data_IF_791306205068
#
_entry.id   IF_791306205068
#
_cell.length_a   1.000
_cell.length_b   1.000
_cell.length_c   1.000
_cell.angle_alpha   90.00
_cell.angle_beta   90.00
_cell.angle_gamma   90.00
#
_symmetry.space_group_name_H-M   'P 1'
#
loop_
_entity.id
_entity.type
_entity.pdbx_description
1 polymer ?
#
# COMPACT_ATOMS: atom_id res chain seq x y z
N UNK A 1 12.19 9.85 38.30
CA UNK A 1 10.93 9.95 37.49
C UNK A 1 10.93 9.46 36.51
N UNK A 2 10.60 8.36 36.08
CA UNK A 2 11.22 7.59 34.64
C UNK A 2 9.68 7.68 34.25
N UNK A 3 10.08 8.58 32.79
CA UNK A 3 9.14 8.57 32.05
C UNK A 3 9.02 7.13 30.72
N UNK A 4 7.99 6.55 31.08
CA UNK A 4 7.39 5.39 30.49
C UNK A 4 7.53 5.67 29.01
N UNK A 5 8.17 5.48 28.35
CA UNK A 5 8.41 6.18 26.88
C UNK A 5 7.21 5.04 26.55
N UNK A 6 5.86 5.34 25.96
CA UNK A 6 5.27 4.80 25.23
C UNK A 6 5.65 4.00 23.79
N UNK A 7 6.32 2.91 24.15
CA UNK A 7 6.68 2.05 22.81
C UNK A 7 5.49 1.93 22.13
N UNK A 8 5.19 3.23 20.91
CA UNK A 8 4.32 2.90 20.31
C UNK A 8 4.35 1.63 19.29
N UNK A 9 3.47 0.35 19.59
CA UNK A 9 4.03 -0.75 18.71
C UNK A 9 3.62 -0.69 17.01
N UNK A 10 3.53 0.45 16.78
CA UNK A 10 3.60 0.75 15.60
C UNK A 10 4.87 1.45 15.14
N UNK A 11 5.95 0.80 14.46
CA UNK A 11 6.95 1.32 13.69
C UNK A 11 6.43 1.64 12.28
N UNK A 12 7.21 2.40 11.01
CA UNK A 12 6.99 2.61 9.78
C UNK A 12 7.37 0.85 9.08
N UNK A 13 7.93 -0.21 10.00
CA UNK A 13 8.66 -1.14 9.48
C UNK A 13 7.43 -2.05 9.72
N UNK A 14 6.75 -2.52 10.43
CA UNK A 14 5.78 -3.17 11.22
C UNK A 14 4.60 -2.60 10.46
N UNK A 15 4.09 -1.48 10.31
CA UNK A 15 2.93 -0.99 9.70
C UNK A 15 2.72 -1.27 8.43
N UNK A 16 4.19 -1.65 7.58
CA UNK A 16 4.48 -2.00 6.33
C UNK A 16 4.30 -3.79 6.08
N UNK A 17 4.32 -4.42 7.49
CA UNK A 17 4.63 -5.92 7.40
C UNK A 17 2.78 -5.84 7.45
N UNK A 18 1.87 -5.73 7.99
CA UNK A 18 0.90 -5.72 8.86
C UNK A 18 -0.18 -5.63 7.37
N UNK A 19 -1.21 -7.00 7.29
CA UNK A 19 -2.14 -6.91 7.22
C UNK A 19 -3.19 -6.59 7.20
N UNK A 20 -3.79 -6.20 8.84
CA UNK A 20 -4.74 -5.08 9.41
C UNK A 20 -4.17 -3.90 8.87
N UNK A 21 -3.42 -3.26 8.61
CA UNK A 21 -2.88 -2.06 8.24
C UNK A 21 -3.29 -1.63 6.79
N UNK A 22 -3.15 -2.70 5.69
CA UNK A 22 -3.77 -2.92 4.59
C UNK A 22 -5.02 -3.14 4.31
N UNK A 23 -5.53 -3.54 5.49
CA UNK A 23 -7.23 -4.28 5.69
C UNK A 23 -7.79 -2.61 6.21
N UNK A 24 -7.58 -1.70 6.52
CA UNK A 24 -8.03 -0.32 7.23
C UNK A 24 -7.81 0.76 6.19
N UNK A 25 -6.25 0.62 5.39
CA UNK A 25 -6.54 1.57 4.24
C UNK A 25 -7.49 0.95 3.01
N UNK A 26 -7.63 -0.18 2.56
CA UNK A 26 -8.93 -0.98 1.85
C UNK A 26 -10.21 -0.30 2.06
N UNK A 27 -10.42 -0.79 3.44
CA UNK A 27 -11.52 0.03 3.96
C UNK A 27 -11.97 1.56 3.42
N UNK A 28 -11.00 2.51 4.03
CA UNK A 28 -10.83 3.79 3.69
C UNK A 28 -11.15 3.81 2.53
N UNK A 29 -10.65 3.37 1.72
CA UNK A 29 -10.51 3.36 0.05
C UNK A 29 -11.88 2.90 -0.54
N UNK A 30 -12.33 2.14 -0.41
CA UNK A 30 -14.05 1.39 -0.55
C UNK A 30 -15.00 2.10 -1.10
N UNK A 31 -14.98 3.96 0.40
CA UNK A 31 -15.95 4.54 0.15
C UNK A 31 -15.45 5.93 -0.67
N UNK A 32 -16.19 6.40 -1.60
CA UNK A 32 -15.41 7.63 -2.43
C UNK A 32 -15.15 8.69 -2.01
N UNK A 33 -15.63 8.93 -0.53
CA UNK A 33 -15.20 10.13 0.21
C UNK A 33 -14.37 10.03 1.01
N UNK A 34 -14.01 8.45 1.47
CA UNK A 34 -13.59 8.41 3.05
C UNK A 34 -14.51 7.41 3.68
N UNK A 35 -14.03 7.39 4.87
CA UNK A 35 -15.05 6.37 6.09
C UNK A 35 -14.69 7.02 7.44
N UNK A 36 -15.53 6.91 8.21
CA UNK A 36 -15.50 7.37 9.56
C UNK A 36 -14.44 6.25 10.30
N UNK A 37 -13.87 6.86 11.37
CA UNK A 37 -13.22 5.68 12.60
C UNK A 37 -14.16 4.50 12.93
N UNK A 38 -15.62 4.92 13.08
CA UNK A 38 -16.43 3.94 14.28
C UNK A 38 -16.32 3.21 12.70
N UNK A 39 -16.89 3.23 11.83
CA UNK A 39 -17.01 2.39 10.50
C UNK A 39 -15.88 2.27 9.96
N UNK A 40 -14.74 2.07 10.64
CA UNK A 40 -13.58 1.03 9.91
C UNK A 40 -13.49 0.18 11.33
N UNK A 41 -14.00 0.72 12.44
CA UNK A 41 -13.67 -0.37 13.39
C UNK A 41 -15.10 -1.41 13.29
N UNK A 42 -16.23 -1.21 12.82
CA UNK A 42 -17.30 -2.00 12.67
C UNK A 42 -16.94 -3.14 11.64
N UNK A 43 -16.16 -2.56 10.59
CA UNK A 43 -15.86 -3.71 9.47
C UNK A 43 -14.62 -4.20 9.84
N UNK A 44 -13.65 -3.81 11.01
CA UNK A 44 -12.84 -4.96 11.16
C UNK A 44 -13.05 -5.83 12.12
N UNK A 45 -13.18 -7.32 11.71
CA UNK A 45 -13.39 -8.21 12.40
C UNK A 45 -12.67 -8.48 13.77
N UNK A 46 -11.97 -7.87 14.52
CA UNK A 46 -11.31 -7.30 14.99
C UNK A 46 -11.87 -6.62 16.09
N UNK A 47 -12.27 -5.83 15.89
CA UNK A 47 -13.11 -4.96 16.75
C UNK A 47 -12.16 -4.29 17.96
N UNK A 48 -10.68 -3.89 17.79
CA UNK A 48 -9.76 -2.79 18.46
C UNK A 48 -9.86 -1.57 18.06
N UNK A 49 -10.65 -0.64 18.96
CA UNK A 49 -10.89 0.64 18.58
C UNK A 49 -9.60 1.54 18.48
N UNK A 50 -8.99 0.93 20.09
CA UNK A 50 -7.62 1.82 20.11
C UNK A 50 -6.76 1.49 18.93
N UNK A 51 -6.49 -0.38 18.59
CA UNK A 51 -5.56 -0.48 17.41
C UNK A 51 -5.99 0.36 15.99
N UNK A 52 -7.38 0.54 16.15
CA UNK A 52 -7.34 1.44 14.62
C UNK A 52 -7.11 2.78 14.74
N UNK A 53 -7.55 3.08 15.82
CA UNK A 53 -6.96 4.57 16.16
C UNK A 53 -5.41 4.99 16.08
N UNK A 54 -4.93 3.96 16.48
CA UNK A 54 -3.11 4.71 16.16
C UNK A 54 -2.51 4.19 14.88
N UNK A 55 -2.79 2.83 14.51
CA UNK A 55 -2.93 2.24 12.95
C UNK A 55 -2.99 3.74 11.96
N UNK A 56 -4.14 4.80 12.28
CA UNK A 56 -4.85 5.37 11.48
C UNK A 56 -4.13 7.04 11.64
N UNK A 57 -3.29 7.40 13.08
CA UNK A 57 -2.66 8.50 13.18
C UNK A 57 -1.34 7.87 12.66
N UNK A 58 -0.96 6.79 12.19
CA UNK A 58 0.33 6.57 11.73
C UNK A 58 0.48 6.79 10.16
N UNK A 59 -0.91 6.62 9.96
CA UNK A 59 -1.33 6.56 7.96
C UNK A 59 -0.93 8.00 8.14
N UNK A 60 -1.52 9.05 9.22
CA UNK A 60 -1.76 10.40 9.02
C UNK A 60 0.14 10.78 8.98
N UNK A 61 0.62 10.61 10.04
CA UNK A 61 2.16 11.15 10.18
C UNK A 61 2.88 10.32 8.45
N UNK A 62 2.44 9.40 7.66
CA UNK A 62 2.83 9.29 7.12
C UNK A 62 2.31 9.84 5.77
N UNK A 63 1.34 10.74 5.76
CA UNK A 63 0.54 11.36 4.93
C UNK A 63 -0.08 10.37 3.68
N UNK A 64 -0.09 9.09 4.53
CA UNK A 64 -1.34 8.26 3.76
C UNK A 64 -2.79 8.17 3.79
N UNK A 65 -3.11 9.23 5.09
CA UNK A 65 -4.62 9.98 5.20
C UNK A 65 -4.36 11.05 5.17
N UNK A 66 -5.64 11.43 5.79
CA UNK A 66 -5.76 12.71 6.30
C UNK A 66 -7.16 12.86 6.93
N UNK A 67 -7.37 13.86 7.78
CA UNK A 67 -8.67 13.82 7.93
C UNK A 67 -9.90 14.92 7.06
N UNK A 68 -10.93 14.35 6.51
CA UNK A 68 -11.85 14.82 5.46
C UNK A 68 -12.42 16.33 6.19
N UNK A 69 -13.08 17.09 5.59
CA UNK A 69 -13.83 18.06 6.02
C UNK A 69 -14.93 18.30 6.55
N UNK A 70 -15.34 17.00 6.56
CA UNK A 70 -17.05 17.12 7.15
C UNK A 70 -17.40 16.83 8.75
N UNK A 71 -17.57 17.57 9.42
CA UNK A 71 -18.46 17.77 10.58
C UNK A 71 -17.76 16.87 12.06
N UNK A 72 -18.30 16.91 13.07
CA UNK A 72 -17.84 16.55 14.37
C UNK A 72 -17.07 15.22 14.44
N UNK A 73 -17.47 14.23 13.67
CA UNK A 73 -17.03 13.44 13.67
C UNK A 73 -15.57 12.79 13.39
N UNK A 74 -14.64 11.78 13.00
CA UNK A 74 -13.59 11.71 12.91
C UNK A 74 -13.64 11.02 12.25
N UNK A 75 -13.63 11.73 10.33
CA UNK A 75 -13.25 10.84 8.93
C UNK A 75 -12.34 11.34 8.48
N UNK A 76 -11.90 10.38 7.99
CA UNK A 76 -10.20 9.42 7.25
C UNK A 76 -10.38 9.60 5.41
N UNK A 77 -9.57 10.05 4.84
CA UNK A 77 -9.85 10.08 3.51
C UNK A 77 -8.54 9.75 2.93
N UNK A 78 -7.83 9.20 1.77
CA UNK A 78 -6.62 8.68 1.49
C UNK A 78 -6.41 9.84 0.73
N UNK A 79 -4.85 9.82 0.84
CA UNK A 79 -3.75 10.17 0.23
C UNK A 79 -3.28 9.81 -0.80
N UNK A 80 -3.45 9.19 -2.06
CA UNK A 80 -2.85 8.69 -3.14
C UNK A 80 -1.32 9.50 -3.61
N UNK A 81 -1.20 10.44 -3.43
CA UNK A 81 0.11 11.06 -3.20
C UNK A 81 1.14 10.55 -2.21
N UNK A 82 0.41 10.18 -1.12
CA UNK A 82 1.29 9.62 0.16
C UNK A 82 1.53 7.97 -0.21
N UNK A 83 0.71 7.27 -0.83
CA UNK A 83 0.97 6.03 -1.16
C UNK A 83 1.91 6.02 -2.36
N UNK A 84 1.97 6.50 -3.12
CA UNK A 84 3.14 6.70 -3.96
C UNK A 84 4.24 7.05 -3.74
N UNK A 85 4.14 7.89 -3.17
CA UNK A 85 5.50 8.26 -2.31
C UNK A 85 5.97 7.28 -1.04
N UNK A 86 5.39 6.70 -0.82
CA UNK A 86 5.25 5.18 -0.24
C UNK A 86 6.14 4.19 -1.13
N UNK A 87 5.43 4.05 -2.44
CA UNK A 87 5.51 3.05 -3.45
C UNK A 87 7.23 3.59 -3.88
N UNK A 88 7.69 4.76 -4.29
CA UNK A 88 8.83 5.30 -4.37
C UNK A 88 10.00 4.93 -3.88
N UNK A 89 10.03 5.13 -2.34
CA UNK A 89 10.79 4.54 -1.51
C UNK A 89 11.28 2.64 -1.34
N UNK A 90 9.84 2.36 -1.42
CA UNK A 90 10.33 1.10 -1.73
C UNK A 90 10.63 0.25 -2.91
N UNK A 91 10.75 0.93 -3.64
CA UNK A 91 11.64 0.65 -5.26
C UNK A 91 12.72 1.37 -5.58
N UNK A 92 13.29 2.48 -4.39
CA UNK A 92 13.95 3.71 -5.18
C UNK A 92 13.69 4.64 -6.69
N UNK A 93 12.23 4.45 -6.45
CA UNK A 93 12.23 5.66 -7.33
C UNK A 93 12.79 6.87 -7.15
N UNK A 94 13.29 7.80 -8.04
CA UNK A 94 13.62 8.79 -8.25
C UNK A 94 12.63 10.32 -8.25
N UNK A 95 11.35 9.74 -9.42
CA UNK A 95 10.56 10.24 -9.36
C UNK A 95 9.31 9.36 -10.13
N UNK A 96 8.32 9.13 -9.03
CA UNK A 96 6.71 8.05 -9.58
C UNK A 96 6.21 8.85 -10.77
N UNK A 97 5.89 7.79 -11.73
CA UNK A 97 5.47 8.12 -12.99
C UNK A 97 4.27 8.63 -13.01
N UNK A 98 3.65 9.68 -14.21
CA UNK A 98 2.31 10.87 -14.38
C UNK A 98 1.46 9.58 -13.75
N UNK A 99 0.01 9.81 -13.05
CA UNK A 99 -0.91 9.28 -12.41
C UNK A 99 -0.89 8.28 -11.83
N UNK A 100 -0.12 7.86 -11.86
CA UNK A 100 0.82 6.64 -10.66
C UNK A 100 -0.77 6.42 -9.20
N UNK A 101 -1.21 7.54 -9.02
CA UNK A 101 -1.83 7.96 -7.60
C UNK A 101 -2.87 7.10 -8.14
N UNK A 102 -4.00 7.74 -9.42
CA UNK A 102 -5.35 7.43 -10.02
C UNK A 102 -5.00 5.99 -9.99
N UNK A 103 -3.90 5.02 -10.26
CA UNK A 103 -4.23 3.79 -10.56
C UNK A 103 -4.15 2.81 -9.49
N UNK A 104 -3.13 3.60 -8.47
CA UNK A 104 -3.40 3.18 -7.21
C UNK A 104 -4.22 3.03 -6.28
N UNK A 105 -5.46 4.15 -6.87
CA UNK A 105 -6.08 3.91 -5.69
C UNK A 105 -7.42 3.92 -6.38
N UNK A 106 -7.70 3.25 -7.22
CA UNK A 106 -8.71 2.85 -8.39
C UNK A 106 -8.41 0.79 -8.09
N UNK A 107 -7.28 0.52 -8.00
CA UNK A 107 -6.56 -0.84 -7.88
C UNK A 107 -7.42 -1.28 -6.25
N UNK A 108 -6.78 -0.31 -5.38
CA UNK A 108 -7.15 -0.31 -3.67
C UNK A 108 -8.33 -0.67 -3.88
N UNK A 109 -9.39 0.07 -3.96
CA UNK A 109 -10.83 -0.07 -3.98
C UNK A 109 -11.42 -1.60 -4.82
N UNK A 110 -10.86 -1.61 -5.90
CA UNK A 110 -11.04 -3.36 -6.54
C UNK A 110 -10.29 -4.15 -5.93
N UNK A 111 -9.76 -4.03 -5.24
CA UNK A 111 -8.66 -5.05 -4.48
C UNK A 111 -9.70 -6.20 -3.45
N UNK A 112 -10.10 -7.11 -4.23
CA UNK A 112 -11.14 -8.28 -3.60
C UNK A 112 -10.16 -9.12 -2.66
N UNK A 113 -9.08 -9.46 -2.06
CA UNK A 113 -8.45 -10.26 -1.36
C UNK A 113 -7.23 -9.53 -0.27
N UNK A 114 -7.83 -9.32 0.85
CA UNK A 114 -6.81 -8.67 2.12
C UNK A 114 -5.96 -9.55 2.57
N UNK A 115 -5.72 -10.49 1.92
CA UNK A 115 -4.56 -11.47 2.56
C UNK A 115 -3.04 -10.82 2.52
N UNK A 116 -2.49 -9.70 2.16
CA UNK A 116 -1.14 -8.92 1.83
C UNK A 116 -1.47 -8.24 2.69
N UNK A 117 0.12 -7.79 3.05
CA UNK A 117 0.29 -6.84 4.08
C UNK A 117 0.79 -5.65 3.13
N UNK A 118 0.68 -4.23 3.63
CA UNK A 118 1.18 -3.07 2.75
C UNK A 118 2.23 -3.45 1.89
N UNK A 119 3.52 -3.61 2.70
CA UNK A 119 4.71 -3.87 1.68
C UNK A 119 4.48 -5.13 0.62
N UNK A 120 3.58 -5.83 0.43
CA UNK A 120 3.28 -7.20 -0.23
C UNK A 120 2.67 -7.00 -1.30
N UNK A 121 1.82 -5.56 -0.88
CA UNK A 121 0.53 -5.07 -1.96
C UNK A 121 0.88 -4.20 -2.33
N UNK A 122 1.91 -3.31 -2.04
CA UNK A 122 2.84 -2.54 -2.96
C UNK A 122 3.49 -2.84 -3.40
N UNK A 123 4.45 -3.71 -3.56
CA UNK A 123 5.92 -4.36 -4.21
C UNK A 123 5.13 -5.22 -5.17
N UNK A 124 4.14 -5.98 -4.86
CA UNK A 124 4.26 -7.36 -5.51
C UNK A 124 2.78 -6.95 -6.56
N UNK A 125 1.20 -7.48 -5.71
CA UNK A 125 0.44 -7.48 -5.94
C UNK A 125 -0.25 -6.01 -6.40
N UNK A 126 0.25 -4.67 -6.77
CA UNK A 126 -0.21 -4.04 -7.75
C UNK A 126 0.90 -3.89 -8.58
N UNK A 127 2.10 -4.17 -9.11
CA UNK A 127 2.56 -4.21 -10.14
C UNK A 127 2.20 -5.54 -10.98
N UNK A 128 1.64 -6.52 -10.51
CA UNK A 128 1.12 -7.39 -11.23
C UNK A 128 -0.18 -7.16 -11.70
N UNK A 129 -0.87 -6.22 -10.62
CA UNK A 129 -1.81 -5.84 -11.34
C UNK A 129 -1.81 -4.80 -12.56
N UNK A 130 -0.77 -3.70 -12.54
CA UNK A 130 -0.96 -2.97 -13.52
C UNK A 130 0.25 -4.13 -14.33
N UNK A 131 0.97 -5.10 -15.23
CA UNK A 131 0.93 -6.13 -15.71
C UNK A 131 -0.21 -6.57 -16.54
N UNK A 132 -1.44 -7.00 -15.75
CA UNK A 132 -2.41 -7.53 -16.32
C UNK A 132 -3.08 -6.60 -16.92
N UNK A 133 -3.30 -5.38 -16.65
CA UNK A 133 -3.99 -4.10 -16.95
C UNK A 133 -3.40 -3.92 -18.73
N UNK A 134 -1.99 -4.14 -18.64
CA UNK A 134 -1.34 -3.98 -20.12
C UNK A 134 -2.45 -4.81 -20.97
N UNK A 135 -3.01 -6.02 -20.85
CA UNK A 135 -3.79 -6.62 -21.50
C UNK A 135 -5.27 -6.34 -21.79
N UNK A 136 -5.92 -5.38 -21.27
CA UNK A 136 -7.23 -4.49 -21.30
C UNK A 136 -6.79 -3.30 -21.76
N UNK A 137 -7.11 -2.51 -22.43
CA UNK A 137 -6.81 -1.03 -23.26
C UNK A 137 -7.02 0.17 -22.01
N UNK A 138 -5.58 0.00 -21.39
CA UNK A 138 -5.28 1.29 -21.01
C UNK A 138 -3.62 0.88 -21.20
N UNK A 139 -3.32 2.58 -21.68
CA UNK A 139 -3.09 3.94 -22.23
C UNK A 139 -2.00 4.42 -22.91
N UNK A 140 -1.80 5.40 -23.07
CA UNK A 140 -0.67 5.99 -23.55
C UNK A 140 0.75 5.66 -22.52
N UNK A 141 0.74 5.56 -20.37
CA UNK A 141 1.40 5.61 -19.45
C UNK A 141 1.44 4.41 -18.91
N UNK A 142 1.09 3.57 -19.33
CA UNK A 142 1.28 2.35 -18.17
C UNK A 142 2.56 1.25 -18.93
N UNK A 143 2.75 1.77 -20.22
CA UNK A 143 3.71 0.93 -20.52
C UNK A 143 5.07 1.55 -19.74
N UNK A 144 5.03 3.02 -19.82
CA UNK A 144 6.54 3.58 -18.49
C UNK A 144 6.37 2.95 -17.41
N UNK A 145 5.56 3.44 -16.62
CA UNK A 145 5.12 2.08 -15.09
C UNK A 145 6.31 0.96 -15.25
N UNK A 146 5.33 0.09 -16.50
CA UNK A 146 5.78 -0.94 -16.67
C UNK A 146 7.40 -1.68 -17.07
N UNK A 147 7.56 -0.56 -17.25
CA UNK A 147 8.94 -1.00 -17.77
C UNK A 147 10.35 -0.42 -16.40
N UNK A 148 9.59 0.43 -15.78
CA UNK A 148 10.26 1.07 -14.59
C UNK A 148 10.01 -0.12 -13.55
N UNK A 149 8.91 -1.25 -13.42
CA UNK A 149 9.16 -2.59 -12.25
C UNK A 149 9.69 -3.42 -12.84
N UNK A 150 9.56 -3.75 -14.15
CA UNK A 150 10.96 -4.52 -14.82
C UNK A 150 12.14 -4.72 -14.51
N UNK A 151 13.34 -3.71 -14.77
CA UNK A 151 14.09 -3.12 -14.12
C UNK A 151 14.39 -2.90 -13.08
N UNK A 152 13.73 -3.06 -12.08
CA UNK A 152 13.83 -2.56 -10.65
C UNK A 152 13.74 -4.21 -10.16
N UNK A 153 12.21 -4.73 -10.77
CA UNK A 153 12.61 -6.64 -10.34
C UNK A 153 13.97 -7.30 -10.40
N UNK A 154 14.51 -6.62 -11.90
CA UNK A 154 15.71 -7.50 -12.18
C UNK A 154 16.71 -7.01 -11.33
N UNK A 155 16.85 -5.62 -11.13
CA UNK A 155 18.18 -5.04 -9.89
C UNK A 155 17.97 -5.90 -9.21
N UNK A 156 16.56 -5.90 -8.32
CA UNK A 156 16.74 -6.35 -6.85
C UNK A 156 17.32 -8.07 -6.76
N UNK A 157 16.87 -8.62 -8.53
CA UNK A 157 17.14 -10.09 -8.51
C UNK A 157 18.44 -9.68 -9.00
N UNK A 158 19.62 -9.31 -9.46
CA UNK A 158 20.85 -8.99 -9.23
C UNK A 158 21.56 -8.42 -7.81
N UNK A 159 20.52 -7.73 -7.30
CA UNK A 159 21.59 -7.87 -5.61
C UNK A 159 21.01 -8.06 -5.02
N UNK A 160 20.28 -9.67 -4.71
CA UNK A 160 19.96 -10.38 -4.08
C UNK A 160 20.49 -12.22 -4.29
N UNK A 161 21.69 -12.67 -4.81
CA UNK A 161 21.76 -13.93 -5.17
C UNK A 161 21.21 -14.79 -5.01
N UNK A 162 20.52 -15.06 -3.74
CA UNK A 162 19.15 -16.16 -3.75
C UNK A 162 18.04 -16.34 -4.13
N UNK A 163 17.92 -15.07 -4.70
CA UNK A 163 16.71 -15.10 -5.64
C UNK A 163 16.35 -15.40 -7.16
N UNK A 164 17.60 -14.73 -7.74
CA UNK A 164 17.88 -15.29 -8.58
C UNK A 164 18.58 -16.72 -9.35
N UNK A 165 18.99 -17.48 -8.05
CA UNK A 165 19.15 -18.99 -8.24
C UNK A 165 17.89 -19.97 -7.89
N UNK A 166 16.81 -19.06 -7.07
CA UNK A 166 15.34 -20.18 -7.30
C UNK A 166 14.39 -19.34 -8.75
N UNK A 167 14.70 -18.15 -9.27
CA UNK A 167 14.22 -18.04 -10.61
C UNK A 167 14.69 -19.17 -12.18
N UNK A 168 16.12 -19.14 -11.30
CA UNK A 168 17.01 -19.79 -12.84
C UNK A 168 16.61 -21.49 -12.30
N UNK A 169 16.00 -22.27 -11.33
CA UNK A 169 16.22 -23.10 -11.02
C UNK A 169 14.64 -23.39 -11.69
N UNK A 170 13.73 -22.51 -11.51
CA UNK A 170 12.17 -22.55 -12.10
C UNK A 170 12.12 -22.33 -13.55
N UNK A 171 13.05 -21.77 -14.37
CA UNK A 171 12.82 -21.83 -15.65
C UNK A 171 13.51 -23.29 -15.93
N UNK A 172 14.12 -23.96 -15.59
CA UNK A 172 14.51 -25.36 -15.78
C UNK A 172 14.42 -26.67 -15.40
N UNK A 173 13.02 -26.33 -15.07
CA UNK A 173 12.26 -27.43 -14.34
C UNK A 173 11.31 -27.75 -15.24
N UNK A 174 11.03 -27.19 -16.44
CA UNK A 174 10.35 -27.70 -17.68
C UNK A 174 11.54 -28.93 -18.33
#
# INVERSE_FOLDING_TARGET
>A
MDSITMSSRWSKNRLLESSYAFEILKIISSREEGSYASEINDLIERNDREEVSRVISKFEELGLVKKGKRTRAQYYELRSRGLTELLSQLWDFQSPPNKTDSVLEKYLRNYKNPGSNLNGFLRRDFAYAVNELQSNEYSDNLDEMMEMFKEIEEIKMYRNPSLSLKHALKENSD
#
